data_IF_280965453024
#
_entry.id   IF_280965453024
#
_cell.length_a   1.000
_cell.length_b   1.000
_cell.length_c   1.000
_cell.angle_alpha   90.00
_cell.angle_beta   90.00
_cell.angle_gamma   90.00
#
_symmetry.space_group_name_H-M   'P 1'
#
loop_
_entity.id
_entity.type
_entity.pdbx_description
1 polymer ?
#
# COMPACT_ATOMS: atom_id res chain seq x y z
N UNK A 1 -12.74 -16.14 79.31
CA UNK A 1 -13.23 -17.13 78.54
C UNK A 1 -12.66 -16.10 77.38
N UNK A 2 -11.74 -16.68 76.34
CA UNK A 2 -11.44 -15.81 74.80
C UNK A 2 -12.08 -14.77 74.13
N UNK A 3 -11.37 -14.18 73.46
CA UNK A 3 -11.64 -14.31 72.06
C UNK A 3 -10.19 -13.26 71.66
N UNK A 4 -9.65 -12.97 70.93
CA UNK A 4 -8.07 -12.97 70.16
C UNK A 4 -8.64 -12.33 69.00
N UNK A 5 -8.56 -11.21 68.89
CA UNK A 5 -8.34 -10.93 67.28
C UNK A 5 -7.13 -10.09 66.55
N UNK A 6 -7.14 -10.69 65.46
CA UNK A 6 -5.78 -10.49 64.65
C UNK A 6 -6.27 -9.38 63.87
N UNK A 7 -5.55 -8.49 63.04
CA UNK A 7 -5.75 -7.64 62.38
C UNK A 7 -4.68 -8.50 61.20
N UNK A 8 -4.91 -8.51 59.88
CA UNK A 8 -4.56 -9.11 58.53
C UNK A 8 -3.53 -8.11 58.29
N UNK A 9 -1.84 -8.77 57.66
CA UNK A 9 -1.29 -8.04 56.93
C UNK A 9 -1.94 -7.67 55.55
N UNK A 10 -1.47 -6.34 55.30
CA UNK A 10 -1.64 -6.02 53.96
C UNK A 10 -0.56 -6.42 53.13
N UNK A 11 -0.36 -7.20 52.05
CA UNK A 11 0.31 -7.61 51.11
C UNK A 11 0.45 -6.48 50.00
N UNK A 12 1.42 -5.58 49.71
CA UNK A 12 1.30 -4.63 48.50
C UNK A 12 1.71 -5.83 47.57
N UNK A 13 1.07 -5.42 46.23
CA UNK A 13 0.93 -6.03 45.51
C UNK A 13 1.71 -5.56 43.90
N UNK A 14 2.91 -5.59 43.81
CA UNK A 14 3.44 -4.81 42.64
C UNK A 14 2.83 -4.92 41.25
N UNK A 15 1.77 -4.03 40.95
CA UNK A 15 1.50 -3.52 39.49
C UNK A 15 2.76 -3.94 38.78
N UNK A 16 2.33 -5.25 37.38
CA UNK A 16 2.82 -5.54 36.83
C UNK A 16 2.52 -4.03 35.21
N UNK A 17 3.89 -3.33 35.15
CA UNK A 17 3.73 -2.25 34.55
C UNK A 17 4.22 -2.80 32.97
N UNK A 18 2.94 -2.77 31.32
CA UNK A 18 3.08 -3.85 30.31
C UNK A 18 4.40 -3.14 29.62
N UNK A 19 5.19 -4.27 29.07
CA UNK A 19 5.54 -3.30 27.45
C UNK A 19 4.54 -3.39 26.43
N UNK A 20 3.78 -2.75 26.37
CA UNK A 20 3.19 -2.56 24.96
C UNK A 20 4.20 -2.74 23.74
N UNK A 21 4.20 -3.60 23.18
CA UNK A 21 4.83 -3.88 21.69
C UNK A 21 3.82 -3.27 20.70
N UNK A 22 4.15 -1.50 20.38
CA UNK A 22 3.71 -1.42 19.22
C UNK A 22 4.07 -2.34 18.02
N UNK A 23 3.34 -3.04 17.30
CA UNK A 23 3.53 -4.01 16.27
C UNK A 23 2.57 -2.90 15.51
N UNK A 24 3.17 -1.50 15.21
CA UNK A 24 2.33 -1.13 13.73
C UNK A 24 1.83 -1.91 12.82
N UNK A 25 0.92 -2.92 12.70
CA UNK A 25 0.79 -3.52 11.45
C UNK A 25 0.24 -2.61 10.53
N UNK A 26 1.37 -2.33 9.10
CA UNK A 26 0.61 -1.84 7.56
C UNK A 26 -0.54 -2.42 7.55
N UNK A 27 -1.77 -2.11 7.88
CA UNK A 27 -3.30 -2.50 7.10
C UNK A 27 -3.15 -1.93 6.06
N UNK A 28 -1.99 -2.38 4.98
CA UNK A 28 -2.06 -2.49 3.78
C UNK A 28 -2.79 -3.88 3.37
N UNK A 29 -3.05 -5.27 3.65
CA UNK A 29 -2.98 -6.30 3.60
C UNK A 29 -4.55 -6.65 3.39
N UNK A 30 -5.47 -6.07 4.50
CA UNK A 30 -6.90 -6.38 5.19
C UNK A 30 -7.87 -6.03 3.79
N UNK A 31 -7.70 -6.55 2.38
CA UNK A 31 -8.44 -6.44 1.38
C UNK A 31 -7.76 -5.72 0.04
N UNK A 32 -6.32 -6.00 -0.24
CA UNK A 32 -5.53 -5.27 -1.16
C UNK A 32 -5.86 -6.53 -2.63
N UNK A 33 -6.06 -6.27 -4.17
CA UNK A 33 -6.32 -7.33 -4.66
C UNK A 33 -5.51 -7.15 -6.05
N UNK A 34 -4.59 -7.63 -5.99
CA UNK A 34 -3.22 -7.63 -7.47
C UNK A 34 -4.37 -7.59 -8.49
N UNK A 35 -5.17 -8.43 -8.49
CA UNK A 35 -5.86 -8.45 -10.24
C UNK A 35 -6.57 -7.16 -10.11
N UNK A 36 -7.03 -6.48 -9.29
CA UNK A 36 -7.51 -4.61 -10.12
C UNK A 36 -6.52 -3.96 -10.07
N UNK A 37 -5.13 -4.07 -9.56
CA UNK A 37 -4.15 -3.49 -9.27
C UNK A 37 -3.82 -3.75 -11.02
N UNK A 38 -3.19 -5.07 -11.44
CA UNK A 38 -2.80 -5.59 -12.76
C UNK A 38 -3.63 -4.91 -14.00
N UNK A 39 -5.16 -4.67 -13.60
CA UNK A 39 -6.08 -4.03 -14.58
C UNK A 39 -5.91 -2.48 -14.58
N UNK A 40 -5.87 -1.78 -13.33
CA UNK A 40 -4.94 -0.08 -13.25
C UNK A 40 -3.58 -0.38 -13.70
N UNK A 41 -2.71 -1.05 -13.55
CA UNK A 41 -1.26 -0.36 -14.11
C UNK A 41 -1.73 -0.79 -16.01
N UNK A 42 -2.06 -1.90 -16.35
CA UNK A 42 -2.11 -1.94 -17.82
C UNK A 42 -3.29 -1.04 -18.32
N UNK A 43 -4.03 -0.13 -17.98
CA UNK A 43 -5.20 0.81 -18.70
C UNK A 43 -4.80 2.23 -18.32
N UNK A 44 -4.22 2.56 -17.06
CA UNK A 44 -4.09 3.52 -16.68
C UNK A 44 -2.93 3.88 -16.37
N UNK A 45 -1.67 3.23 -15.49
CA UNK A 45 -0.29 3.50 -15.49
C UNK A 45 0.29 3.18 -16.78
N UNK A 46 0.13 2.50 -17.37
CA UNK A 46 0.76 1.72 -18.78
C UNK A 46 0.32 2.83 -19.84
N UNK A 47 -0.89 3.82 -19.61
CA UNK A 47 -1.39 4.52 -21.08
C UNK A 47 -0.96 5.38 -20.87
N UNK A 48 -0.10 5.62 -20.03
CA UNK A 48 0.39 7.48 -19.73
C UNK A 48 1.61 6.93 -20.18
N UNK A 49 2.86 5.71 -19.20
CA UNK A 49 4.32 5.47 -19.95
C UNK A 49 4.51 5.44 -20.68
N UNK A 50 3.31 4.76 -21.91
CA UNK A 50 3.39 4.64 -23.31
C UNK A 50 4.05 5.79 -24.16
N UNK A 51 3.03 6.62 -23.83
CA UNK A 51 3.55 7.93 -24.91
C UNK A 51 4.45 8.80 -23.61
N UNK A 52 4.73 8.87 -22.86
CA UNK A 52 5.84 9.85 -22.52
C UNK A 52 7.00 9.17 -22.24
N UNK A 53 7.25 8.01 -21.67
CA UNK A 53 8.62 7.07 -21.83
C UNK A 53 8.75 6.02 -23.21
N UNK A 54 7.75 5.75 -23.71
CA UNK A 54 7.87 4.58 -24.34
C UNK A 54 7.55 3.69 -24.17
N UNK A 55 7.83 3.06 -22.64
CA UNK A 55 8.02 2.31 -22.23
C UNK A 55 6.80 1.54 -21.27
N UNK A 56 6.69 0.19 -20.89
CA UNK A 56 5.93 -0.45 -20.15
C UNK A 56 6.39 -0.68 -18.68
N UNK A 57 5.84 -0.09 -17.78
CA UNK A 57 6.27 -0.46 -16.38
C UNK A 57 5.67 -1.90 -15.72
N UNK A 58 6.40 -2.77 -15.28
CA UNK A 58 6.73 -4.01 -15.23
C UNK A 58 6.74 -4.40 -13.74
N UNK A 59 6.30 -5.00 -12.75
CA UNK A 59 6.48 -5.36 -11.77
C UNK A 59 7.48 -6.49 -11.45
N UNK A 60 8.44 -6.96 -12.55
CA UNK A 60 9.57 -7.76 -12.98
C UNK A 60 10.54 -6.52 -12.54
N UNK A 61 10.17 -5.10 -13.06
CA UNK A 61 11.35 -4.73 -13.12
C UNK A 61 12.49 -4.45 -11.60
N UNK A 62 11.88 -4.63 -10.83
CA UNK A 62 12.66 -4.34 -9.64
C UNK A 62 12.15 -5.90 -8.33
N UNK A 63 12.83 -5.64 -7.66
CA UNK A 63 12.61 -6.68 -6.14
C UNK A 63 11.21 -5.84 -5.11
N UNK A 64 10.87 -6.87 -4.27
CA UNK A 64 9.69 -6.16 -3.61
C UNK A 64 10.62 -5.09 -2.58
N UNK A 65 11.37 -5.20 -2.14
CA UNK A 65 12.17 -4.19 -1.33
C UNK A 65 12.06 -3.01 -2.04
N UNK A 66 12.65 -3.40 -3.49
CA UNK A 66 12.97 -1.99 -4.03
C UNK A 66 11.37 -1.05 -4.18
N UNK A 67 10.49 -1.95 -5.01
CA UNK A 67 8.97 -1.47 -4.95
C UNK A 67 8.56 -0.99 -3.23
N UNK A 68 8.73 -1.64 -2.55
CA UNK A 68 8.37 -0.93 -1.10
C UNK A 68 8.87 0.59 -0.69
N UNK A 69 9.97 0.87 -0.87
CA UNK A 69 11.05 1.94 -1.02
C UNK A 69 10.32 2.70 -1.87
N UNK A 70 9.93 2.73 -2.96
CA UNK A 70 9.52 3.55 -4.19
C UNK A 70 8.15 4.03 -3.62
N UNK A 71 7.36 2.90 -3.42
CA UNK A 71 5.89 3.20 -2.71
C UNK A 71 5.92 4.31 -1.99
N UNK A 72 6.74 3.82 -0.76
CA UNK A 72 6.80 4.30 0.79
C UNK A 72 7.29 5.62 0.44
N UNK A 73 8.45 6.01 -0.34
CA UNK A 73 8.63 7.01 -0.92
C UNK A 73 8.06 8.36 -1.13
N UNK A 74 6.93 7.80 -1.71
CA UNK A 74 6.08 8.55 -2.63
C UNK A 74 6.68 9.10 -3.93
N UNK A 75 7.99 8.61 -4.60
CA UNK A 75 8.26 9.26 -5.66
C UNK A 75 7.90 8.92 -7.01
N UNK A 76 8.09 9.54 -7.68
CA UNK A 76 7.32 9.25 -9.49
C UNK A 76 8.68 10.16 -10.49
N UNK A 77 7.72 10.91 -11.06
CA UNK A 77 8.61 11.82 -11.51
C UNK A 77 9.63 13.12 -10.59
N UNK A 78 11.08 12.48 -11.13
CA UNK A 78 11.87 13.78 -10.30
C UNK A 78 12.25 14.80 -11.52
N UNK A 79 11.85 15.21 -12.86
CA UNK A 79 12.00 15.99 -13.68
C UNK A 79 10.96 17.25 -13.71
N UNK A 80 10.34 17.22 -12.45
CA UNK A 80 9.54 18.26 -12.31
C UNK A 80 8.16 18.80 -13.81
N UNK A 81 8.28 17.87 -14.37
CA UNK A 81 7.67 18.02 -16.02
C UNK A 81 6.10 17.07 -15.43
N UNK A 82 5.54 16.34 -14.75
CA UNK A 82 4.23 15.63 -14.46
C UNK A 82 4.71 16.23 -12.66
N UNK A 83 3.38 15.38 -11.81
CA UNK A 83 3.43 15.11 -10.36
C UNK A 83 4.30 14.31 -9.80
N UNK A 84 5.04 14.66 -9.25
CA UNK A 84 6.54 13.50 -8.12
C UNK A 84 5.48 12.59 -7.33
N UNK A 85 4.24 12.91 -7.62
CA UNK A 85 3.96 11.54 -6.06
C UNK A 85 3.75 10.28 -6.81
N UNK A 86 4.16 9.36 -6.43
CA UNK A 86 3.34 8.00 -6.99
C UNK A 86 1.63 7.72 -7.03
N UNK A 87 1.55 8.35 -5.08
CA UNK A 87 -0.07 8.15 -4.48
C UNK A 87 -0.73 9.26 -5.51
N UNK A 88 -0.37 10.31 -5.87
CA UNK A 88 -1.54 11.30 -6.89
C UNK A 88 -2.25 10.19 -8.39
N UNK A 89 -1.12 9.39 -8.13
CA UNK A 89 -1.57 8.84 -9.96
C UNK A 89 -2.39 7.48 -9.86
N UNK A 90 -2.45 7.15 -8.14
CA UNK A 90 -3.43 6.45 -7.71
C UNK A 90 -4.59 7.23 -7.13
N UNK A 91 -4.83 8.47 -7.10
CA UNK A 91 -5.80 9.64 -6.78
C UNK A 91 -7.13 9.34 -7.60
N UNK A 92 -7.98 9.50 -6.91
CA UNK A 92 -9.55 10.19 -7.30
C UNK A 92 -9.21 11.55 -8.01
N UNK A 93 -7.94 12.30 -7.89
CA UNK A 93 -7.74 13.81 -8.37
C UNK A 93 -7.27 13.60 -9.74
N UNK A 94 -6.36 12.40 -10.48
CA UNK A 94 -5.72 11.78 -11.27
C UNK A 94 -6.43 11.32 -11.88
N UNK A 95 -7.41 10.38 -11.16
CA UNK A 95 -8.48 9.68 -11.81
C UNK A 95 -9.41 10.48 -12.58
N UNK A 96 -10.19 11.82 -12.10
CA UNK A 96 -11.04 12.44 -12.16
C UNK A 96 -10.62 13.50 -13.36
N UNK A 97 -9.59 13.89 -13.53
CA UNK A 97 -8.26 14.14 -14.60
C UNK A 97 -8.60 13.82 -15.95
N UNK A 98 -8.45 12.43 -15.65
CA UNK A 98 -8.58 11.71 -17.41
C UNK A 98 -9.56 10.76 -17.59
N UNK A 99 -11.10 10.74 -16.52
CA UNK A 99 -11.74 9.81 -16.74
C UNK A 99 -12.72 10.03 -17.96
N UNK A 100 -12.94 11.22 -18.77
CA UNK A 100 -13.19 11.25 -20.13
C UNK A 100 -12.24 10.93 -21.56
N UNK A 101 -11.24 10.76 -21.30
CA UNK A 101 -9.95 9.98 -21.98
C UNK A 101 -9.99 8.70 -21.88
N UNK A 102 -10.00 8.06 -20.21
CA UNK A 102 -9.25 6.59 -19.91
C UNK A 102 -11.09 5.88 -19.15
N UNK A 103 -11.26 5.18 -20.00
CA UNK A 103 -12.96 4.47 -19.54
C UNK A 103 -11.93 3.68 -18.04
N UNK A 104 -10.90 2.99 -18.12
CA UNK A 104 -10.46 2.22 -16.83
C UNK A 104 -10.89 3.71 -15.42
N UNK A 105 -9.98 4.93 -15.75
CA UNK A 105 -10.30 5.84 -15.01
C UNK A 105 -11.40 6.15 -14.42
N UNK A 106 -12.69 6.27 -15.33
CA UNK A 106 -13.95 6.12 -15.06
C UNK A 106 -14.45 5.74 -13.99
N UNK A 107 -14.00 4.53 -14.76
CA UNK A 107 -14.68 3.26 -13.97
C UNK A 107 -14.26 2.48 -12.46
N UNK A 108 -12.93 3.51 -12.53
CA UNK A 108 -12.15 3.16 -10.88
C UNK A 108 -12.58 4.59 -9.86
N UNK A 109 -13.24 5.57 -10.55
CA UNK A 109 -13.64 6.85 -10.00
C UNK A 109 -13.75 6.81 -8.72
N UNK A 110 -15.15 5.69 -8.11
CA UNK A 110 -15.83 5.96 -6.76
C UNK A 110 -14.60 4.71 -6.11
N UNK A 111 -13.44 4.72 -6.08
CA UNK A 111 -12.65 3.77 -5.39
C UNK A 111 -11.67 4.70 -4.64
N UNK A 112 -12.18 4.29 -2.77
CA UNK A 112 -10.86 5.56 -2.64
C UNK A 112 -9.14 5.40 -2.60
N UNK A 113 -8.77 6.47 -2.14
CA UNK A 113 -6.54 6.77 -2.96
C UNK A 113 -6.50 5.83 -2.47
N UNK A 114 -6.78 5.37 -0.96
CA UNK A 114 -5.88 4.56 -0.05
C UNK A 114 -5.76 3.08 -0.77
N UNK A 115 -7.45 2.63 -0.74
CA UNK A 115 -7.84 1.27 -1.30
C UNK A 115 -7.23 0.78 -2.99
N UNK A 116 -6.89 2.22 -3.31
CA UNK A 116 -6.46 2.16 -5.53
C UNK A 116 -4.83 1.76 -5.23
N UNK A 117 -4.33 2.29 -4.54
CA UNK A 117 -2.98 2.70 -3.93
C UNK A 117 -2.51 1.51 -3.51
N UNK A 118 -2.85 0.77 -2.39
CA UNK A 118 -3.20 -1.05 -1.78
C UNK A 118 -3.33 -1.59 -3.18
N UNK A 119 -4.11 -1.52 -3.83
CA UNK A 119 -3.97 -2.99 -5.36
C UNK A 119 -3.06 -2.24 -5.78
N UNK A 120 -2.36 -1.58 -6.10
CA UNK A 120 -1.55 -1.13 -7.24
C UNK A 120 -0.10 -1.74 -6.31
N UNK A 121 -0.13 -1.56 -5.14
CA UNK A 121 1.04 -1.86 -4.65
C UNK A 121 1.20 -3.44 -4.69
N UNK A 122 0.00 -4.24 -4.31
CA UNK A 122 -0.03 -5.38 -4.04
C UNK A 122 0.22 -6.01 -5.56
N UNK A 123 -0.03 -5.61 -6.53
CA UNK A 123 0.09 -5.74 -7.55
C UNK A 123 1.26 -6.09 -8.10
N UNK A 124 2.30 -5.16 -7.71
CA UNK A 124 3.65 -4.84 -7.70
C UNK A 124 4.33 -5.13 -6.88
N UNK A 125 4.29 -5.82 -5.34
CA UNK A 125 4.65 -6.98 -4.93
C UNK A 125 3.85 -8.52 -5.43
N UNK A 126 3.22 -8.93 -5.69
CA UNK A 126 2.75 -10.05 -6.42
C UNK A 126 3.54 -10.55 -7.55
N UNK A 127 3.58 -9.53 -8.38
CA UNK A 127 4.49 -9.74 -9.35
C UNK A 127 6.21 -9.74 -9.70
N UNK A 128 6.81 -8.84 -8.15
CA UNK A 128 8.37 -8.78 -8.39
C UNK A 128 9.41 -9.57 -8.73
N UNK A 129 10.74 -8.86 -9.43
CA UNK A 129 11.44 -10.18 -9.51
C UNK A 129 11.68 -11.37 -8.59
N UNK A 130 11.80 -11.17 -7.42
CA UNK A 130 12.00 -12.13 -5.98
C UNK A 130 11.07 -12.49 -5.84
N UNK A 131 9.35 -12.53 -5.84
CA UNK A 131 8.40 -12.71 -5.44
C UNK A 131 8.69 -14.55 -6.01
N UNK A 132 7.42 -15.27 -5.36
CA UNK A 132 7.71 -16.30 -5.40
C UNK A 132 6.03 -16.81 -7.13
N UNK A 133 5.68 -15.37 -7.52
CA UNK A 133 5.01 -15.55 -8.95
C UNK A 133 5.59 -14.19 -9.53
N UNK A 134 6.60 -14.11 -10.21
CA UNK A 134 7.20 -13.13 -10.74
C UNK A 134 6.51 -12.90 -11.62
N UNK A 135 6.10 -11.24 -12.45
CA UNK A 135 5.46 -11.45 -13.26
C UNK A 135 6.30 -11.54 -14.71
N UNK A 136 6.54 -12.78 -15.37
CA UNK A 136 7.04 -12.85 -16.38
C UNK A 136 6.19 -12.87 -17.81
N UNK A 137 6.93 -13.25 -19.00
CA UNK A 137 5.75 -13.27 -20.38
C UNK A 137 4.50 -13.83 -20.08
N UNK A 138 3.50 -12.93 -20.26
CA UNK A 138 1.83 -13.03 -20.13
C UNK A 138 1.12 -11.64 -21.04
#
# INVERSE_FOLDING_TARGET
>A
MKNAMKPKSFFFDFSLAGLALLIAADAWAAGANWKIGRVYNRLVCNACHRVDDGKVVSPVDRTQAEWKAYFKADAHDKTGKTNGSAKYYASQAYRGSIKDTNKAAAKFLPIPDDVMTGHVVEFYLHGAKDSDTPSRCQ
#
